data_IF_179474376431
#
_entry.id   IF_179474376431
#
_cell.length_a   1.000
_cell.length_b   1.000
_cell.length_c   1.000
_cell.angle_alpha   90.00
_cell.angle_beta   90.00
_cell.angle_gamma   90.00
#
_symmetry.space_group_name_H-M   'P 1'
#
loop_
_entity.id
_entity.type
_entity.pdbx_description
1 polymer ?
#
# COMPACT_ATOMS: atom_id res chain seq x y z
N UNK A 1 -11.60 -5.23 -5.15
CA UNK A 1 -12.68 -5.64 -5.78
C UNK A 1 -13.73 -6.69 -5.38
N UNK A 2 -14.24 -6.43 -4.25
CA UNK A 2 -15.61 -6.68 -3.41
C UNK A 2 -17.47 -6.37 -4.66
N UNK A 3 -16.94 -7.06 -5.86
CA UNK A 3 -18.21 -6.62 -6.37
C UNK A 3 -19.76 -7.99 -6.55
N UNK A 4 -20.67 -7.25 -6.09
CA UNK A 4 -21.40 -8.42 -5.89
C UNK A 4 -22.15 -7.99 -7.26
N UNK A 5 -21.78 -9.25 -8.30
CA UNK A 5 -22.31 -9.03 -9.34
C UNK A 5 -23.82 -10.22 -9.21
N UNK A 6 -25.15 -9.47 -9.93
CA UNK A 6 -26.36 -10.03 -10.56
C UNK A 6 -25.64 -10.66 -11.69
N UNK A 7 -26.23 -11.97 -11.69
CA UNK A 7 -26.07 -12.95 -12.84
C UNK A 7 -25.58 -12.08 -13.95
N UNK A 8 -24.91 -13.12 -15.11
CA UNK A 8 -24.12 -12.46 -16.32
C UNK A 8 -25.48 -12.58 -17.07
N UNK A 9 -25.89 -11.18 -17.63
CA UNK A 9 -26.91 -11.63 -19.07
C UNK A 9 -26.25 -11.63 -20.42
N UNK A 10 -26.25 -13.12 -20.88
CA UNK A 10 -25.35 -13.19 -22.00
C UNK A 10 -25.90 -12.42 -22.99
N UNK A 11 -24.62 -12.49 -23.88
CA UNK A 11 -24.87 -11.75 -25.43
C UNK A 11 -24.46 -10.37 -24.99
N UNK A 12 -23.45 -9.49 -25.02
CA UNK A 12 -23.10 -7.93 -25.15
C UNK A 12 -22.27 -8.05 -26.93
N UNK A 13 -22.20 -8.29 -27.90
CA UNK A 13 -21.42 -7.93 -29.01
C UNK A 13 -20.29 -6.74 -28.47
N UNK A 14 -18.97 -6.92 -28.72
CA UNK A 14 -18.06 -6.05 -28.91
C UNK A 14 -18.46 -5.18 -29.65
N UNK A 15 -19.48 -3.97 -29.34
CA UNK A 15 -19.52 -3.00 -29.93
C UNK A 15 -18.71 -1.80 -29.40
N UNK A 16 -17.20 -1.14 -30.69
CA UNK A 16 -16.51 0.40 -29.91
C UNK A 16 -17.20 1.16 -29.51
N UNK A 17 -17.55 1.25 -28.45
CA UNK A 17 -17.84 2.59 -27.62
C UNK A 17 -17.69 3.78 -28.25
N UNK A 18 -18.64 4.06 -30.02
CA UNK A 18 -18.14 5.36 -30.59
C UNK A 18 -18.89 6.13 -29.13
N UNK A 19 -18.38 7.39 -28.74
CA UNK A 19 -18.38 8.47 -27.52
C UNK A 19 -19.42 9.00 -28.39
N UNK A 20 -20.56 8.63 -27.54
CA UNK A 20 -21.49 9.48 -27.60
C UNK A 20 -22.15 10.94 -27.14
N UNK A 21 -22.31 11.85 -27.76
CA UNK A 21 -22.05 13.12 -27.18
C UNK A 21 -21.97 13.75 -25.73
N UNK A 22 -22.20 12.95 -24.46
CA UNK A 22 -22.87 13.09 -23.44
C UNK A 22 -22.19 12.97 -22.25
N UNK A 23 -20.90 12.30 -22.29
CA UNK A 23 -20.22 11.79 -21.33
C UNK A 23 -18.79 11.81 -21.59
N UNK A 24 -17.78 12.47 -20.42
CA UNK A 24 -16.48 12.63 -19.93
C UNK A 24 -15.97 11.28 -19.80
N UNK A 25 -15.17 10.68 -20.87
CA UNK A 25 -14.55 9.37 -20.84
C UNK A 25 -13.21 9.70 -20.07
N UNK A 26 -12.70 8.98 -18.86
CA UNK A 26 -11.11 9.05 -18.16
C UNK A 26 -10.65 7.56 -18.11
N UNK A 27 -10.23 7.02 -19.16
CA UNK A 27 -10.14 5.41 -19.32
C UNK A 27 -10.86 4.76 -18.70
N UNK A 28 -11.02 3.72 -18.04
CA UNK A 28 -12.22 3.03 -17.34
C UNK A 28 -13.46 3.40 -16.91
N UNK A 29 -13.53 4.62 -16.72
CA UNK A 29 -14.94 4.96 -16.22
C UNK A 29 -15.66 5.95 -17.01
N UNK A 30 -16.91 5.72 -16.94
CA UNK A 30 -17.55 7.02 -18.12
C UNK A 30 -18.51 7.20 -16.85
N UNK A 31 -18.71 8.76 -17.41
CA UNK A 31 -19.18 9.44 -16.22
C UNK A 31 -19.97 10.14 -17.24
N UNK A 32 -21.46 10.25 -16.45
CA UNK A 32 -22.78 11.05 -16.93
C UNK A 32 -22.64 12.54 -17.17
N UNK A 33 -24.05 13.30 -17.25
CA UNK A 33 -24.02 15.16 -17.06
C UNK A 33 -24.33 15.55 -15.99
N UNK A 34 -24.34 14.80 -15.09
CA UNK A 34 -24.24 15.05 -13.36
C UNK A 34 -23.19 14.80 -12.42
N UNK A 35 -22.16 14.52 -13.85
CA UNK A 35 -21.09 14.20 -12.70
C UNK A 35 -20.88 12.97 -11.82
N UNK A 36 -21.87 11.93 -12.02
CA UNK A 36 -21.78 11.15 -11.01
C UNK A 36 -21.10 9.15 -12.36
N UNK A 37 -20.66 8.52 -11.55
CA UNK A 37 -20.34 7.59 -12.20
C UNK A 37 -21.42 6.42 -13.23
N UNK A 38 -21.06 7.19 -14.27
CA UNK A 38 -22.33 5.45 -14.80
C UNK A 38 -22.07 4.44 -15.37
N UNK A 39 -20.46 3.59 -15.76
CA UNK A 39 -20.25 2.86 -15.70
C UNK A 39 -18.47 2.90 -15.40
N UNK A 40 -18.15 1.35 -15.22
CA UNK A 40 -16.94 1.25 -15.30
C UNK A 40 -16.34 -0.51 -16.02
N UNK A 41 -15.60 -0.34 -16.50
CA UNK A 41 -14.80 -1.30 -17.46
C UNK A 41 -13.86 -1.83 -16.22
N UNK A 42 -13.85 -2.91 -16.49
CA UNK A 42 -12.53 -3.92 -15.27
C UNK A 42 -12.41 -5.26 -16.44
N UNK A 43 -11.10 -5.52 -16.41
CA UNK A 43 -10.27 -6.94 -17.17
C UNK A 43 -10.65 -7.91 -16.32
N UNK A 44 -10.74 -8.63 -16.34
CA UNK A 44 -10.24 -10.28 -16.68
C UNK A 44 -9.09 -10.34 -16.28
N UNK A 45 -8.20 -9.95 -15.35
CA UNK A 45 -7.06 -10.80 -15.55
C UNK A 45 -6.20 -12.19 -15.95
N UNK A 46 -7.17 -13.11 -15.72
CA UNK A 46 -6.90 -13.97 -16.61
C UNK A 46 -7.39 -14.83 -17.98
N UNK A 47 -8.50 -14.05 -18.22
CA UNK A 47 -8.73 -14.27 -19.82
C UNK A 47 -9.02 -13.22 -20.50
N UNK A 48 -8.23 -11.50 -20.19
CA UNK A 48 -8.09 -10.93 -21.13
C UNK A 48 -9.27 -10.29 -21.27
N UNK A 49 -10.79 -10.43 -20.76
CA UNK A 49 -12.06 -9.93 -20.95
C UNK A 49 -12.16 -8.67 -20.53
N UNK A 50 -13.05 -7.77 -21.28
CA UNK A 50 -13.50 -6.46 -20.94
C UNK A 50 -14.76 -7.10 -20.60
N UNK A 51 -15.22 -6.15 -18.66
CA UNK A 51 -16.88 -6.61 -18.64
C UNK A 51 -16.78 -4.57 -17.74
N UNK A 52 -18.20 -4.64 -18.72
CA UNK A 52 -18.72 -3.35 -18.01
C UNK A 52 -19.55 -3.15 -17.00
N UNK A 53 -19.49 -2.82 -15.82
CA UNK A 53 -20.18 -2.48 -15.05
C UNK A 53 -21.29 -1.51 -14.85
N UNK A 54 -22.66 -1.51 -15.02
CA UNK A 54 -23.34 -0.49 -14.39
C UNK A 54 -24.38 -0.68 -13.03
N UNK A 55 -24.48 0.32 -12.35
CA UNK A 55 -24.76 0.51 -11.41
C UNK A 55 -25.38 2.27 -10.87
N UNK A 56 -26.32 2.01 -10.14
CA UNK A 56 -26.66 3.44 -9.67
C UNK A 56 -25.55 4.00 -8.89
N UNK A 57 -24.96 3.24 -7.90
CA UNK A 57 -24.05 3.60 -6.76
C UNK A 57 -22.52 2.95 -7.18
N UNK A 58 -21.52 3.17 -6.47
CA UNK A 58 -20.24 2.80 -6.60
C UNK A 58 -19.36 3.38 -5.40
N UNK A 59 -18.77 2.05 -5.31
CA UNK A 59 -17.98 2.09 -3.59
C UNK A 59 -16.00 1.77 -4.61
N UNK A 60 -15.06 3.03 -3.94
CA UNK A 60 -13.94 3.43 -3.87
C UNK A 60 -13.27 2.20 -3.01
N UNK A 61 -13.01 0.99 -3.46
CA UNK A 61 -12.30 0.14 -2.35
C UNK A 61 -11.33 -0.55 -2.55
N UNK A 62 -10.07 0.42 -3.77
CA UNK A 62 -8.77 0.47 -4.14
C UNK A 62 -7.10 0.63 -3.63
N UNK A 63 -8.13 0.80 -2.52
CA UNK A 63 -7.06 1.36 -1.13
C UNK A 63 -6.02 2.68 -2.15
N UNK A 64 -6.06 2.94 -3.06
CA UNK A 64 -5.38 4.28 -3.57
C UNK A 64 -6.57 5.49 -4.37
N UNK A 65 -7.82 4.89 -3.93
CA UNK A 65 -8.78 5.90 -4.77
C UNK A 65 -8.59 6.11 -6.29
N UNK A 66 -8.79 4.70 -6.55
CA UNK A 66 -8.52 4.39 -8.07
C UNK A 66 -9.28 4.74 -8.91
N UNK A 67 -10.67 4.71 -8.53
CA UNK A 67 -11.93 4.63 -9.08
C UNK A 67 -12.32 6.05 -8.96
N UNK A 68 -11.88 6.52 -8.01
CA UNK A 68 -12.34 8.45 -7.90
C UNK A 68 -11.71 9.26 -8.76
N UNK A 69 -10.15 8.79 -8.86
CA UNK A 69 -9.26 9.12 -9.37
C UNK A 69 -9.75 9.35 -11.09
N UNK A 70 -9.81 8.07 -11.38
CA UNK A 70 -10.32 8.12 -12.50
C UNK A 70 -11.70 8.49 -12.78
N UNK A 71 -12.47 8.74 -12.19
CA UNK A 71 -13.83 9.33 -12.30
C UNK A 71 -13.61 10.88 -12.57
N UNK A 72 -11.99 11.38 -11.67
CA UNK A 72 -12.19 12.76 -12.21
C UNK A 72 -11.92 13.19 -10.96
N UNK A 73 -12.66 12.78 -9.51
CA UNK A 73 -12.91 13.08 -8.20
C UNK A 73 -11.16 13.77 -7.98
N UNK A 74 -11.13 14.79 -6.79
CA UNK A 74 -10.43 15.53 -6.04
C UNK A 74 -9.68 14.14 -5.47
N UNK A 75 -8.57 14.64 -4.90
CA UNK A 75 -8.12 13.88 -4.14
C UNK A 75 -6.59 14.84 -3.53
N UNK A 76 -5.91 14.38 -2.48
CA UNK A 76 -4.37 14.38 -1.56
C UNK A 76 -3.91 13.55 -2.16
N UNK A 77 -2.22 13.84 -1.66
CA UNK A 77 -1.25 13.07 -1.98
C UNK A 77 -0.31 13.18 -0.87
N UNK A 78 0.14 12.58 -0.18
CA UNK A 78 1.30 13.04 0.86
C UNK A 78 0.57 13.30 2.15
N UNK A 79 1.39 14.46 3.12
CA UNK A 79 1.48 14.83 4.34
C UNK A 79 0.79 16.14 4.27
N UNK A 80 -0.46 16.77 5.02
CA UNK A 80 -0.92 18.40 5.34
C UNK A 80 0.20 19.05 6.63
N UNK A 81 0.58 20.36 6.43
CA UNK A 81 1.17 20.28 7.54
C UNK A 81 -0.11 20.68 8.50
N UNK A 82 0.70 20.95 9.47
CA UNK A 82 -0.08 21.10 11.29
C UNK A 82 -1.10 22.34 10.72
N UNK A 83 -0.37 23.32 10.21
CA UNK A 83 -1.74 24.49 9.69
C UNK A 83 -2.75 24.40 9.24
N UNK A 84 -2.90 22.96 8.31
CA UNK A 84 -4.06 22.90 7.79
C UNK A 84 -5.29 22.65 8.51
N UNK A 85 -5.09 21.74 9.32
CA UNK A 85 -6.20 21.49 10.29
C UNK A 85 -5.91 21.32 11.88
N UNK A 86 -5.01 22.14 12.18
CA UNK A 86 -4.63 22.49 13.63
C UNK A 86 -4.19 21.03 14.29
N UNK A 87 -3.26 20.36 13.77
CA UNK A 87 -2.90 18.53 14.29
C UNK A 87 -1.82 18.63 14.90
N UNK A 88 -1.93 18.23 16.02
CA UNK A 88 -0.62 18.49 16.92
C UNK A 88 0.60 17.19 16.12
N UNK A 89 -0.18 15.96 15.59
CA UNK A 89 0.77 15.12 15.18
C UNK A 89 1.20 14.75 13.75
N UNK A 90 0.76 16.00 12.98
CA UNK A 90 0.76 16.46 11.25
C UNK A 90 2.63 16.65 11.44
N UNK A 91 2.93 16.71 10.36
CA UNK A 91 4.75 17.48 10.35
C UNK A 91 4.33 19.10 10.18
N UNK A 92 5.55 20.01 10.17
CA UNK A 92 5.45 21.29 10.36
C UNK A 92 5.01 22.01 8.56
N UNK A 93 5.26 21.05 8.12
CA UNK A 93 5.37 21.27 6.62
C UNK A 93 4.52 20.61 5.66
N UNK A 94 3.73 20.97 4.72
CA UNK A 94 3.89 19.73 4.02
C UNK A 94 5.00 18.78 3.44
N UNK A 95 4.67 17.88 2.77
CA UNK A 95 5.87 17.31 2.35
C UNK A 95 4.95 15.89 0.87
N UNK A 96 5.69 15.47 0.15
CA UNK A 96 4.79 14.56 -0.25
C UNK A 96 4.74 12.91 0.01
N UNK A 97 5.20 12.61 1.11
CA UNK A 97 5.43 11.22 1.77
C UNK A 97 4.31 10.42 2.09
N UNK A 98 3.92 9.61 1.80
CA UNK A 98 2.73 8.19 1.61
C UNK A 98 3.15 7.01 2.57
N UNK A 99 2.53 6.55 2.79
CA UNK A 99 2.89 5.49 3.92
C UNK A 99 3.40 4.26 2.51
N UNK A 100 4.73 3.39 3.48
CA UNK A 100 5.49 2.84 2.79
C UNK A 100 4.92 1.14 2.64
N UNK A 101 5.14 0.64 1.86
CA UNK A 101 5.11 -0.81 2.06
C UNK A 101 5.43 -1.50 2.45
N UNK A 102 4.76 -3.28 3.26
CA UNK A 102 5.46 -4.19 3.78
C UNK A 102 5.87 -5.23 3.03
N UNK A 103 7.19 -5.95 2.94
CA UNK A 103 7.47 -6.86 2.29
C UNK A 103 7.03 -8.48 2.98
N UNK A 104 5.96 -8.90 3.31
CA UNK A 104 5.44 -9.87 4.15
C UNK A 104 6.63 -11.45 4.09
N UNK A 105 6.98 -12.26 4.69
CA UNK A 105 8.19 -13.30 4.61
C UNK A 105 7.72 -14.02 6.30
N UNK A 106 8.14 -15.72 5.85
CA UNK A 106 8.22 -16.31 6.48
C UNK A 106 9.12 -17.23 6.64
N UNK A 107 9.97 -18.03 7.46
CA UNK A 107 10.71 -19.39 7.39
C UNK A 107 9.93 -20.14 7.93
N UNK A 108 10.56 -21.10 7.48
CA UNK A 108 10.40 -22.94 7.80
C UNK A 108 11.27 -23.51 8.66
N UNK A 109 11.55 -24.12 10.03
CA UNK A 109 12.20 -25.29 10.23
C UNK A 109 12.05 -26.51 9.33
N UNK A 110 13.47 -26.75 9.37
CA UNK A 110 13.93 -28.04 8.13
C UNK A 110 14.34 -29.05 8.97
N UNK A 111 14.40 -30.40 8.71
CA UNK A 111 14.66 -31.66 9.40
C UNK A 111 16.47 -31.28 9.19
N UNK A 112 16.92 -31.41 8.22
CA UNK A 112 18.15 -31.08 8.04
C UNK A 112 18.60 -29.75 7.64
N UNK A 113 20.12 -29.28 8.14
CA UNK A 113 20.72 -28.19 7.62
C UNK A 113 20.37 -27.47 6.49
N UNK A 114 19.80 -26.33 6.00
CA UNK A 114 19.83 -25.37 4.49
C UNK A 114 20.97 -24.09 4.53
N UNK A 115 20.99 -24.47 2.99
CA UNK A 115 22.18 -22.71 2.53
C UNK A 115 21.27 -21.93 2.25
N UNK A 116 21.96 -20.49 2.33
CA UNK A 116 21.48 -19.32 1.37
C UNK A 116 22.74 -18.89 0.89
N UNK A 117 22.01 -18.25 -0.31
CA UNK A 117 23.40 -17.64 -1.03
C UNK A 117 24.08 -16.30 -0.07
N UNK A 118 24.99 -15.90 -0.41
CA UNK A 118 25.60 -15.18 -0.13
C UNK A 118 25.45 -13.66 -0.78
N UNK A 119 24.20 -13.08 -0.47
CA UNK A 119 23.57 -12.04 -1.38
C UNK A 119 24.25 -10.58 -1.10
N UNK A 120 25.09 -9.74 -1.72
CA UNK A 120 25.61 -8.96 -1.39
C UNK A 120 24.80 -7.71 -2.88
N UNK A 121 23.77 -7.51 -2.36
CA UNK A 121 23.54 -6.33 -3.88
C UNK A 121 23.22 -5.07 -3.58
N UNK A 122 24.14 -4.06 -2.91
CA UNK A 122 24.00 -2.80 -2.23
C UNK A 122 22.93 -2.60 -0.88
N UNK A 123 22.98 -3.57 -0.45
CA UNK A 123 21.81 -3.59 0.77
C UNK A 123 22.81 -4.46 2.47
N UNK A 124 23.34 -4.00 3.59
CA UNK A 124 23.78 -4.59 4.07
C UNK A 124 23.17 -4.59 5.23
N UNK A 125 23.25 -5.61 6.31
CA UNK A 125 22.83 -6.00 7.49
C UNK A 125 23.77 -6.26 8.54
N UNK A 126 23.71 -5.86 9.93
CA UNK A 126 24.59 -6.68 10.70
C UNK A 126 24.30 -6.72 12.32
N UNK A 127 24.50 -6.71 13.14
CA UNK A 127 23.99 -7.41 14.25
C UNK A 127 23.27 -6.48 15.38
N UNK A 128 22.94 -5.39 14.94
CA UNK A 128 21.74 -4.18 15.37
C UNK A 128 20.84 -3.99 14.58
N UNK A 129 21.07 -4.27 13.05
CA UNK A 129 20.41 -3.75 12.24
C UNK A 129 19.34 -5.11 11.49
N UNK A 130 19.96 -6.31 11.67
CA UNK A 130 19.52 -7.15 11.50
C UNK A 130 17.82 -7.85 11.86
N UNK A 131 16.61 -8.20 11.49
CA UNK A 131 15.38 -8.60 11.67
C UNK A 131 15.76 -10.17 12.16
N UNK A 132 16.00 -10.23 13.29
CA UNK A 132 16.14 -11.71 13.91
C UNK A 132 14.92 -12.47 13.70
N UNK A 133 13.48 -12.21 13.62
CA UNK A 133 12.60 -13.22 13.86
C UNK A 133 12.69 -14.31 12.45
N UNK A 134 11.43 -15.05 13.15
CA UNK A 134 11.73 -16.15 11.93
C UNK A 134 10.18 -15.49 10.56
N UNK A 135 9.80 -14.84 10.88
CA UNK A 135 8.36 -14.10 10.29
C UNK A 135 8.75 -12.47 10.35
N UNK A 136 7.89 -11.53 9.11
CA UNK A 136 7.99 -10.29 8.99
C UNK A 136 6.99 -9.69 8.46
N UNK A 137 5.85 -9.60 8.73
CA UNK A 137 4.65 -8.68 8.75
C UNK A 137 5.03 -7.27 8.07
N UNK A 138 5.47 -6.60 9.15
CA UNK A 138 5.74 -5.06 9.09
C UNK A 138 6.80 -4.87 9.69
N UNK A 139 8.05 -5.48 9.00
CA UNK A 139 9.36 -5.38 10.00
C UNK A 139 9.98 -4.07 8.78
N UNK A 140 9.72 -3.98 7.87
CA UNK A 140 10.20 -2.85 7.28
C UNK A 140 9.54 -2.28 6.09
N UNK A 141 9.10 -1.27 6.13
CA UNK A 141 8.68 -0.18 4.88
C UNK A 141 9.21 0.92 4.62
N UNK A 142 9.05 0.77 3.41
CA UNK A 142 9.62 0.85 1.94
C UNK A 142 9.08 2.18 1.02
N UNK A 143 9.34 2.75 0.58
CA UNK A 143 9.20 3.60 -0.60
C UNK A 143 8.43 4.86 0.34
N UNK A 144 8.79 5.23 1.40
CA UNK A 144 7.86 6.48 2.04
C UNK A 144 7.73 7.71 1.14
N UNK A 145 9.00 8.12 0.33
CA UNK A 145 9.12 8.93 -0.33
C UNK A 145 9.04 8.84 -2.16
N UNK A 146 8.48 7.62 -2.25
CA UNK A 146 8.19 7.06 -3.69
C UNK A 146 6.83 7.17 -3.83
N UNK A 147 6.14 8.14 -4.95
CA UNK A 147 4.71 7.90 -5.33
C UNK A 147 4.66 6.38 -5.55
N UNK A 148 3.89 5.95 -4.60
CA UNK A 148 3.48 4.42 -4.43
C UNK A 148 2.92 3.97 -5.63
N UNK A 149 1.45 4.83 -5.82
CA UNK A 149 0.72 4.58 -6.95
C UNK A 149 1.73 4.39 -8.44
N UNK A 150 2.45 5.05 -8.51
CA UNK A 150 3.52 4.96 -9.70
C UNK A 150 4.61 3.98 -9.90
N UNK A 151 5.34 3.66 -8.55
CA UNK A 151 6.51 2.78 -8.37
C UNK A 151 6.35 1.45 -7.65
N UNK A 152 4.78 0.90 -7.24
CA UNK A 152 5.17 0.18 -6.51
C UNK A 152 5.63 -1.15 -6.91
N UNK A 153 5.88 -1.62 -8.16
CA UNK A 153 6.70 -2.45 -8.78
C UNK A 153 7.95 -2.39 -8.06
N UNK A 154 8.43 -1.52 -8.06
CA UNK A 154 10.22 -0.80 -8.01
C UNK A 154 10.03 -1.12 -6.66
N UNK A 155 9.05 -0.62 -5.50
CA UNK A 155 8.97 -0.34 -4.48
C UNK A 155 9.28 -2.43 -3.72
N UNK A 156 8.43 -3.27 -4.21
CA UNK A 156 8.29 -3.93 -4.07
C UNK A 156 9.62 -4.70 -4.20
N UNK A 157 10.29 -4.62 -5.30
CA UNK A 157 11.26 -5.03 -6.10
C UNK A 157 12.40 -5.07 -4.50
N UNK A 158 12.49 -3.88 -4.46
CA UNK A 158 13.56 -3.37 -3.55
C UNK A 158 13.05 -3.84 -2.26
N UNK A 159 11.70 -4.41 -1.49
CA UNK A 159 11.48 -4.38 -0.26
C UNK A 159 12.09 -6.24 -0.50
N UNK A 160 11.73 -7.13 -1.79
CA UNK A 160 12.26 -8.57 -1.80
C UNK A 160 13.81 -8.31 -1.59
N UNK A 161 14.45 -7.44 -2.12
CA UNK A 161 16.25 -7.29 -2.05
C UNK A 161 16.13 -7.60 -0.28
N UNK A 162 15.81 -6.66 0.57
CA UNK A 162 15.62 -6.73 1.80
C UNK A 162 15.60 -7.37 2.50
N UNK A 163 14.53 -8.00 1.96
CA UNK A 163 14.27 -9.50 2.84
C UNK A 163 15.68 -10.27 2.35
N UNK A 164 15.68 -10.77 1.49
CA UNK A 164 17.14 -11.87 1.18
C UNK A 164 18.38 -11.39 1.31
N UNK A 165 18.35 -9.97 1.52
CA UNK A 165 20.02 -9.33 2.40
C UNK A 165 20.07 -9.72 3.98
N UNK A 166 18.57 -9.61 4.08
CA UNK A 166 18.68 -9.73 5.57
C UNK A 166 19.04 -11.30 6.29
N UNK A 167 17.97 -12.02 5.12
CA UNK A 167 18.27 -13.96 5.53
C UNK A 167 19.54 -14.10 5.28
N UNK A 168 20.20 -13.46 4.17
CA UNK A 168 21.37 -13.92 3.94
C UNK A 168 22.85 -13.64 4.85
N UNK A 169 22.55 -12.40 5.69
CA UNK A 169 23.27 -12.13 6.62
C UNK A 169 23.15 -13.18 8.46
N UNK A 170 21.78 -13.32 8.04
CA UNK A 170 21.41 -14.33 9.51
C UNK A 170 21.78 -15.56 9.05
N UNK A 171 21.96 -16.05 7.45
CA UNK A 171 22.63 -17.55 7.86
C UNK A 171 23.69 -17.73 7.51
N UNK A 172 24.54 -16.40 6.83
CA UNK A 172 26.13 -16.82 6.77
C UNK A 172 26.95 -15.74 7.13
N UNK A 173 26.62 -14.71 7.76
CA UNK A 173 27.63 -13.68 8.85
C UNK A 173 27.13 -13.47 10.59
N UNK A 174 25.96 -13.64 10.74
CA UNK A 174 25.12 -13.56 12.15
C UNK A 174 26.15 -14.39 12.88
N UNK A 175 26.57 -13.27 14.14
CA UNK A 175 26.93 -14.50 15.32
C UNK A 175 26.09 -15.50 15.71
N UNK A 176 24.60 -15.55 15.40
CA UNK A 176 23.84 -16.75 15.85
C UNK A 176 23.26 -17.44 14.66
N UNK A 177 24.46 -17.41 13.91
CA UNK A 177 23.89 -18.55 12.66
C UNK A 177 23.44 -19.77 13.06
N UNK A 178 24.21 -20.59 14.07
CA UNK A 178 23.85 -21.60 14.02
C UNK A 178 22.48 -21.68 14.44
N UNK A 179 21.57 -21.02 15.04
CA UNK A 179 20.48 -21.02 15.48
C UNK A 179 19.45 -21.12 14.03
N UNK A 180 19.92 -20.66 12.72
CA UNK A 180 19.29 -20.02 11.96
C UNK A 180 19.79 -21.44 10.85
N UNK A 181 20.73 -22.17 11.23
CA UNK A 181 21.12 -23.35 10.24
C UNK A 181 20.20 -24.23 9.59
N UNK A 182 19.15 -24.60 10.35
CA UNK A 182 18.01 -25.79 9.94
C UNK A 182 16.57 -24.52 9.48
N UNK A 183 16.94 -23.50 9.65
CA UNK A 183 15.96 -22.53 8.93
C UNK A 183 15.68 -21.86 7.71
N UNK A 184 14.88 -22.06 6.94
CA UNK A 184 14.88 -22.14 5.21
C UNK A 184 13.31 -20.72 5.41
N UNK A 185 14.42 -19.75 4.20
CA UNK A 185 12.94 -18.75 3.69
C UNK A 185 12.31 -19.29 3.14
N UNK A 186 10.96 -19.50 3.49
CA UNK A 186 9.88 -20.99 2.48
C UNK A 186 8.89 -19.87 1.79
N UNK A 187 8.68 -18.47 1.90
CA UNK A 187 8.21 -17.94 1.58
C UNK A 187 7.76 -15.98 1.89
N UNK A 188 8.33 -15.42 0.69
CA UNK A 188 7.84 -14.06 0.63
C UNK A 188 6.74 -13.55 -0.63
N UNK A 189 5.97 -13.17 -0.15
CA UNK A 189 5.27 -12.08 -0.56
C UNK A 189 5.62 -11.23 -2.03
N UNK A 190 5.11 -11.40 -2.84
CA UNK A 190 5.07 -11.65 -4.33
C UNK A 190 4.21 -10.05 -4.29
N UNK A 191 3.06 -9.66 -3.58
CA UNK A 191 2.23 -8.06 -3.84
C UNK A 191 2.88 -7.48 -2.42
N UNK A 192 3.47 -6.86 -2.17
CA UNK A 192 3.92 -5.92 -1.38
C UNK A 192 2.45 -5.47 -0.58
N UNK A 193 2.47 -5.12 0.72
CA UNK A 193 1.72 -4.78 1.57
C UNK A 193 1.38 -3.54 1.28
N UNK A 194 0.56 -3.37 0.92
CA UNK A 194 0.10 -1.25 0.13
C UNK A 194 -0.74 -1.22 1.13
N UNK A 195 -0.50 0.53 1.69
CA UNK A 195 -0.95 1.31 2.83
C UNK A 195 -1.59 2.53 2.08
N UNK A 196 -1.85 3.67 2.60
CA UNK A 196 -2.71 4.38 2.19
C UNK A 196 -1.39 5.61 1.48
N UNK A 197 -2.46 5.92 -0.19
CA UNK A 197 -1.20 6.92 -0.61
C UNK A 197 -2.21 8.33 -1.28
N UNK A 198 -3.17 8.27 -2.42
CA UNK A 198 -4.34 9.02 -2.44
C UNK A 198 -5.68 9.00 -1.66
N UNK A 199 -6.14 10.38 -0.77
CA UNK A 199 -7.15 10.25 -0.32
C UNK A 199 -8.20 10.79 -0.97
N UNK A 200 -9.29 10.49 -1.26
CA UNK A 200 -10.48 11.67 -2.26
C UNK A 200 -11.16 12.33 -0.75
N UNK A 201 -11.14 13.64 -1.22
CA UNK A 201 -11.50 15.16 -0.95
C UNK A 201 -13.32 14.47 -1.25
N UNK A 202 -13.84 14.31 -0.12
CA UNK A 202 -15.13 14.26 0.68
C UNK A 202 -16.12 15.24 0.88
N UNK A 203 -17.10 15.81 1.21
CA UNK A 203 -17.78 16.84 1.57
C UNK A 203 -17.17 16.56 3.09
N UNK A 204 -16.57 15.55 4.24
CA UNK A 204 -16.15 15.65 5.15
C UNK A 204 -14.88 15.58 5.13
N UNK A 205 -13.86 16.26 5.49
CA UNK A 205 -12.79 15.53 5.77
C UNK A 205 -12.32 15.52 7.50
N UNK A 206 -12.10 13.65 7.77
CA UNK A 206 -12.00 13.31 9.01
C UNK A 206 -10.22 14.00 9.53
N UNK A 207 -10.35 14.75 10.54
CA UNK A 207 -9.38 15.35 11.41
C UNK A 207 -8.75 14.29 12.44
N UNK A 208 -7.68 14.60 13.05
CA UNK A 208 -6.83 14.41 14.66
C UNK A 208 -7.83 14.76 15.64
N UNK A 209 -8.58 15.51 15.64
CA UNK A 209 -9.86 15.99 16.87
C UNK A 209 -10.32 15.01 16.79
N UNK A 210 -11.12 15.20 15.72
CA UNK A 210 -12.83 14.38 15.86
C UNK A 210 -12.69 12.63 16.27
N UNK A 211 -10.94 12.44 16.22
CA UNK A 211 -10.69 10.79 16.50
C UNK A 211 -10.54 10.82 18.04
N UNK A 212 -9.55 11.79 18.65
CA UNK A 212 -9.20 12.15 19.50
C UNK A 212 -10.13 12.53 20.85
N UNK A 213 -11.10 13.31 20.11
CA UNK A 213 -12.60 13.82 20.79
C UNK A 213 -13.60 12.59 20.78
N UNK A 214 -13.24 12.28 20.04
CA UNK A 214 -14.77 11.07 19.67
C UNK A 214 -15.69 11.78 19.03
N UNK A 215 -15.45 12.41 18.25
CA UNK A 215 -17.03 13.31 17.84
C UNK A 215 -17.85 12.35 17.14
N UNK A 216 -19.31 12.82 17.15
CA UNK A 216 -19.98 11.60 16.71
C UNK A 216 -20.61 12.48 15.05
N UNK A 217 -20.49 11.52 14.15
CA UNK A 217 -20.92 12.07 12.86
C UNK A 217 -22.32 11.04 12.65
N UNK A 218 -23.28 12.21 12.33
CA UNK A 218 -24.62 11.59 12.17
C UNK A 218 -24.76 10.37 11.14
N UNK A 219 -23.70 10.43 9.93
CA UNK A 219 -23.53 9.75 8.91
C UNK A 219 -22.82 8.17 9.16
N UNK A 220 -22.37 8.29 10.53
CA UNK A 220 -21.80 6.91 11.03
C UNK A 220 -21.80 5.65 10.29
N UNK A 221 -21.04 4.75 10.19
CA UNK A 221 -21.51 3.12 9.59
C UNK A 221 -20.96 2.11 10.21
N UNK A 222 -19.73 2.82 11.22
CA UNK A 222 -18.77 1.91 12.31
C UNK A 222 -17.73 2.54 12.74
N UNK A 223 -17.87 1.46 14.02
CA UNK A 223 -16.51 2.20 14.96
C UNK A 223 -15.29 1.88 14.91
N UNK A 224 -14.22 2.32 15.42
CA UNK A 224 -12.87 1.97 15.56
C UNK A 224 -12.45 1.99 16.90
N UNK A 225 -11.81 1.05 17.53
CA UNK A 225 -10.79 1.09 18.38
C UNK A 225 -9.41 1.04 18.52
N UNK A 226 -9.01 1.60 17.20
CA UNK A 226 -7.33 1.46 17.16
C UNK A 226 -7.05 3.18 17.55
N UNK A 227 -5.81 3.03 18.10
CA UNK A 227 -5.41 4.07 18.15
C UNK A 227 -4.94 4.37 17.08
N UNK A 228 -4.45 5.81 16.64
CA UNK A 228 -3.79 6.47 15.97
C UNK A 228 -2.07 5.96 15.77
N UNK A 229 -1.85 5.40 14.40
CA UNK A 229 -0.78 4.52 13.98
C UNK A 229 0.53 4.87 13.19
N UNK A 230 0.99 6.61 13.98
CA UNK A 230 1.87 7.01 12.83
C UNK A 230 3.37 6.54 12.11
N UNK A 231 3.24 6.25 11.23
CA UNK A 231 4.30 5.47 10.58
C UNK A 231 5.41 6.84 9.83
N UNK A 232 6.38 7.55 10.26
CA UNK A 232 7.31 8.04 9.82
C UNK A 232 8.83 7.50 9.61
N UNK A 233 9.52 8.09 8.86
CA UNK A 233 10.84 7.88 8.49
C UNK A 233 11.53 7.63 9.97
N UNK A 234 12.28 6.77 10.06
CA UNK A 234 12.98 6.92 11.30
C UNK A 234 14.85 7.34 10.41
N UNK A 235 15.19 8.62 11.40
CA UNK A 235 16.83 8.47 10.24
C UNK A 235 17.64 7.99 10.84
N UNK A 236 17.78 7.13 12.14
CA UNK A 236 18.38 6.27 12.44
C UNK A 236 18.51 4.51 11.57
N UNK A 237 17.40 4.44 11.29
CA UNK A 237 17.09 3.12 10.85
C UNK A 237 17.74 3.51 8.53
N UNK A 238 17.08 4.93 8.14
CA UNK A 238 17.83 5.26 7.20
C UNK A 238 19.24 5.41 6.85
N UNK A 239 20.18 5.22 7.77
CA UNK A 239 21.74 5.57 7.77
C UNK A 239 22.00 4.00 7.34
N UNK A 240 20.84 2.61 7.36
CA UNK A 240 21.42 1.52 6.94
C UNK A 240 20.73 0.85 5.84
N UNK A 241 20.15 2.17 4.99
CA UNK A 241 19.87 2.32 3.87
C UNK A 241 20.41 3.50 2.41
N UNK A 242 21.54 3.27 2.75
CA UNK A 242 22.29 4.64 2.41
C UNK A 242 22.34 5.14 0.85
N UNK A 243 21.19 4.68 -0.01
CA UNK A 243 21.16 5.35 -1.25
C UNK A 243 19.52 4.80 -1.22
N UNK A 244 18.62 5.62 -1.62
CA UNK A 244 17.12 5.41 -2.63
C UNK A 244 15.80 5.55 -1.50
N UNK A 245 14.94 5.59 -1.76
CA UNK A 245 13.62 6.33 -0.96
C UNK A 245 13.27 4.98 -0.41
N UNK A 246 14.03 4.46 0.51
CA UNK A 246 13.51 2.90 1.26
C UNK A 246 14.13 3.68 2.61
N UNK A 247 13.47 3.98 3.31
CA UNK A 247 13.88 4.01 4.77
C UNK A 247 12.94 3.31 6.05
N UNK A 248 13.35 2.06 6.69
CA UNK A 248 12.73 1.51 8.03
C UNK A 248 11.72 2.63 8.43
N UNK A 249 10.87 2.79 9.35
CA UNK A 249 10.10 3.61 9.91
C UNK A 249 10.47 3.50 11.83
N UNK A 250 9.80 4.14 12.13
CA UNK A 250 9.67 3.80 13.41
C UNK A 250 7.99 4.23 13.73
N UNK A 251 7.62 3.61 14.57
CA UNK A 251 5.99 3.29 14.85
C UNK A 251 5.47 4.31 16.27
N UNK A 252 4.89 4.99 16.21
CA UNK A 252 3.82 5.63 17.60
C UNK A 252 2.29 5.43 17.50
N UNK A 253 2.03 5.23 18.47
CA UNK A 253 0.80 5.18 18.68
C UNK A 253 0.62 6.30 19.94
N UNK A 254 -0.80 6.50 19.46
CA UNK A 254 -1.13 7.84 20.30
C UNK A 254 -2.32 7.66 20.79
#
# INVERSE_FOLDING_TARGET
LNVTASSPQKGLESQSLAANETGKSKGNVLINRDNAIASVIAMNVLTGEELCFEAPLFADCTGDATLGVLAGAMYSIGREPQSAFGEELAPQQADDMTMGVSMQWYAKKKDKPTSFPLFEYGISFNEQTAEKRLRGEWTWETGLNSRIVDNLERVRDYGMLVVYANWSFLKNRSKDRRHYERQQLDWLAYVAGKRESRRLLGDYVLSEQDIVKNMPHEDATFTTTWSIDLHYPDTINARNFATGPFKAISRQRV
#
